data_IF_035360610801
#
_entry.id   IF_035360610801
#
_cell.length_a   1.000
_cell.length_b   1.000
_cell.length_c   1.000
_cell.angle_alpha   90.00
_cell.angle_beta   90.00
_cell.angle_gamma   90.00
#
_symmetry.space_group_name_H-M   'P 1'
#
loop_
_entity.id
_entity.type
_entity.pdbx_description
1 polymer ?
#
# COMPACT_ATOMS: atom_id res chain seq x y z
N UNK A 1 64.80 -7.53 2.24
CA UNK A 1 64.71 -5.79 1.50
C UNK A 1 63.86 -5.50 1.36
N UNK A 2 63.04 -4.90 1.93
CA UNK A 2 61.98 -3.97 1.75
C UNK A 2 61.82 -2.90 -0.02
N UNK A 3 60.84 -3.37 -1.04
CA UNK A 3 60.85 -2.77 -1.99
C UNK A 3 60.87 -0.97 -1.78
N UNK A 4 61.50 -0.25 -2.26
CA UNK A 4 61.50 1.27 -2.60
C UNK A 4 59.74 1.18 -2.60
N UNK A 5 59.07 1.93 -2.43
CA UNK A 5 57.63 2.23 -2.73
C UNK A 5 57.76 3.49 -3.44
N UNK A 6 57.24 3.06 -4.91
CA UNK A 6 57.86 3.92 -5.96
C UNK A 6 57.01 5.42 -5.78
N UNK A 7 58.13 6.06 -5.47
CA UNK A 7 57.96 8.18 -5.31
C UNK A 7 56.93 8.57 -6.42
N UNK A 8 55.68 8.28 -6.66
CA UNK A 8 55.29 9.67 -7.84
C UNK A 8 55.27 11.13 -7.56
N UNK A 9 55.94 11.30 -9.10
CA UNK A 9 56.24 12.16 -9.19
C UNK A 9 54.56 13.17 -9.01
N UNK A 10 55.02 14.97 -8.88
CA UNK A 10 53.22 15.67 -8.85
C UNK A 10 52.79 15.74 -9.72
N UNK A 11 53.36 15.24 -10.93
CA UNK A 11 52.60 15.40 -12.75
C UNK A 11 51.95 13.79 -12.76
N UNK A 12 52.88 13.11 -12.81
CA UNK A 12 52.41 11.60 -12.67
C UNK A 12 50.87 11.22 -11.42
N UNK A 13 51.03 11.90 -10.35
CA UNK A 13 49.77 12.42 -9.74
C UNK A 13 48.17 12.82 -10.18
N UNK A 14 48.87 14.16 -11.15
CA UNK A 14 48.14 14.91 -11.80
C UNK A 14 47.52 14.24 -12.91
N UNK A 15 47.67 13.36 -13.61
CA UNK A 15 47.55 12.72 -14.50
C UNK A 15 46.26 11.62 -14.17
N UNK A 16 46.54 11.12 -13.23
CA UNK A 16 45.81 9.94 -12.78
C UNK A 16 44.75 10.58 -12.05
N UNK A 17 44.62 11.30 -11.41
CA UNK A 17 43.50 12.42 -10.71
C UNK A 17 42.73 13.38 -12.07
N UNK A 18 43.25 13.21 -13.40
CA UNK A 18 42.61 13.86 -14.77
C UNK A 18 41.89 13.18 -15.24
N UNK A 19 42.33 11.52 -15.50
CA UNK A 19 41.43 10.51 -16.05
C UNK A 19 40.96 10.18 -15.08
N UNK A 20 40.88 9.65 -13.72
CA UNK A 20 39.69 9.58 -12.55
C UNK A 20 38.60 10.61 -12.73
N UNK A 21 39.11 11.67 -12.98
CA UNK A 21 37.29 12.93 -12.81
C UNK A 21 37.44 12.81 -14.45
N UNK A 22 37.61 12.57 -15.33
CA UNK A 22 37.58 12.44 -16.53
C UNK A 22 36.37 10.93 -16.79
N UNK A 23 36.88 9.83 -16.51
CA UNK A 23 36.17 8.90 -16.04
C UNK A 23 34.69 8.71 -15.07
N UNK A 24 34.93 9.69 -13.90
CA UNK A 24 33.41 10.05 -13.34
C UNK A 24 32.59 10.85 -13.65
N UNK A 25 33.05 11.89 -14.54
CA UNK A 25 32.49 13.00 -15.53
C UNK A 25 31.31 12.01 -16.54
N UNK A 26 31.97 11.15 -16.87
CA UNK A 26 31.26 10.05 -18.34
C UNK A 26 30.32 9.20 -17.53
N UNK A 27 31.13 8.76 -16.23
CA UNK A 27 30.28 7.47 -15.95
C UNK A 27 28.60 7.96 -14.85
N UNK A 28 28.52 9.05 -14.38
CA UNK A 28 27.37 10.10 -13.78
C UNK A 28 26.45 9.82 -14.34
N UNK A 29 26.44 10.45 -15.72
CA UNK A 29 25.05 10.63 -16.32
C UNK A 29 24.85 9.45 -16.61
N UNK A 30 25.40 8.67 -17.63
CA UNK A 30 25.21 6.97 -17.65
C UNK A 30 24.11 6.20 -16.62
N UNK A 31 24.84 6.45 -14.77
CA UNK A 31 24.19 5.95 -13.92
C UNK A 31 22.77 6.37 -13.38
N UNK A 32 22.69 7.60 -13.88
CA UNK A 32 21.41 8.54 -13.71
C UNK A 32 20.23 8.26 -14.45
N UNK A 33 20.55 7.89 -15.87
CA UNK A 33 20.37 7.52 -17.05
C UNK A 33 19.44 5.81 -16.80
N UNK A 34 20.30 5.35 -16.32
CA UNK A 34 19.86 3.80 -15.76
C UNK A 34 19.10 3.54 -15.20
N UNK A 35 19.33 4.14 -13.99
CA UNK A 35 18.42 4.63 -12.57
C UNK A 35 17.00 4.91 -13.07
N UNK A 36 17.19 5.77 -13.59
CA UNK A 36 15.64 6.18 -14.54
C UNK A 36 14.98 5.50 -15.28
N UNK A 37 15.55 4.45 -16.03
CA UNK A 37 15.20 3.95 -17.12
C UNK A 37 14.60 2.13 -16.17
N UNK A 38 15.29 2.03 -14.63
CA UNK A 38 14.95 0.94 -14.27
C UNK A 38 13.75 1.64 -13.28
N UNK A 39 13.44 2.63 -12.79
CA UNK A 39 12.30 3.41 -12.64
C UNK A 39 11.24 3.10 -13.03
N UNK A 40 10.97 3.32 -14.63
CA UNK A 40 10.21 3.60 -15.35
C UNK A 40 9.78 2.08 -15.48
N UNK A 41 10.76 0.65 -15.49
CA UNK A 41 10.42 -0.28 -15.97
C UNK A 41 9.92 -0.96 -14.81
N UNK A 42 10.11 -0.66 -13.17
CA UNK A 42 9.41 -1.15 -12.15
C UNK A 42 8.12 -0.64 -12.55
N UNK A 43 7.99 0.75 -12.54
CA UNK A 43 6.65 1.20 -12.56
C UNK A 43 5.55 0.21 -13.49
N UNK A 44 6.28 0.16 -14.69
CA UNK A 44 5.51 -0.43 -15.82
C UNK A 44 5.35 -2.08 -15.28
N UNK A 45 5.51 -2.59 -14.51
CA UNK A 45 5.88 -3.89 -14.07
C UNK A 45 4.60 -3.69 -12.74
N UNK A 46 4.52 -2.61 -12.01
CA UNK A 46 3.70 -2.39 -10.98
C UNK A 46 2.09 -1.96 -11.58
N UNK A 47 2.05 -1.28 -12.73
CA UNK A 47 1.19 -1.30 -13.64
C UNK A 47 0.62 -3.02 -14.39
N UNK A 48 1.68 -3.58 -14.95
CA UNK A 48 0.91 -4.99 -15.15
C UNK A 48 0.55 -5.91 -14.49
N UNK A 49 1.03 -6.06 -12.68
CA UNK A 49 0.43 -6.57 -11.74
C UNK A 49 -0.83 -6.05 -11.15
N UNK A 50 -1.07 -4.91 -11.76
CA UNK A 50 -2.49 -3.78 -11.82
C UNK A 50 -3.34 -4.91 -12.90
N UNK A 51 -3.06 -4.36 -14.02
CA UNK A 51 -3.48 -5.08 -15.33
C UNK A 51 -4.09 -6.29 -14.93
N UNK A 52 -2.85 -7.62 -14.19
CA UNK A 52 -3.81 -8.92 -14.41
C UNK A 52 -4.43 -8.98 -13.43
N UNK A 53 -4.52 -7.95 -12.40
CA UNK A 53 -5.20 -7.70 -11.16
C UNK A 53 -6.85 -7.56 -11.70
N UNK A 54 -6.75 -6.78 -12.50
CA UNK A 54 -7.98 -6.12 -13.07
C UNK A 54 -8.58 -7.20 -13.85
N UNK A 55 -8.12 -8.11 -14.63
CA UNK A 55 -8.59 -8.84 -15.68
C UNK A 55 -9.07 -10.23 -14.75
N UNK A 56 -8.35 -10.49 -13.57
CA UNK A 56 -8.83 -11.62 -12.73
C UNK A 56 -10.26 -11.28 -12.09
N UNK A 57 -10.01 -9.51 -11.86
CA UNK A 57 -11.59 -9.97 -11.10
C UNK A 57 -12.65 -9.79 -12.32
N UNK A 58 -12.50 -9.22 -13.47
CA UNK A 58 -13.37 -9.84 -14.70
C UNK A 58 -13.57 -10.59 -14.70
N UNK A 59 -12.39 -11.39 -14.63
CA UNK A 59 -13.17 -13.15 -14.78
C UNK A 59 -13.57 -13.51 -14.00
N UNK A 60 -13.45 -13.35 -12.27
CA UNK A 60 -14.29 -13.61 -11.24
C UNK A 60 -16.01 -12.91 -11.38
N UNK A 61 -15.70 -11.83 -11.92
CA UNK A 61 -17.23 -10.87 -11.56
C UNK A 61 -17.91 -10.56 -12.84
N UNK A 62 -17.17 -11.13 -14.05
CA UNK A 62 -17.68 -10.74 -15.35
C UNK A 62 -18.03 -8.76 -15.44
N UNK A 63 -17.16 -8.37 -15.27
CA UNK A 63 -17.36 -6.55 -14.99
C UNK A 63 -15.58 -6.16 -14.40
N UNK A 64 -15.21 -5.06 -14.72
CA UNK A 64 -14.17 -4.40 -14.30
C UNK A 64 -14.64 -3.70 -12.80
N UNK A 65 -13.78 -3.91 -12.04
CA UNK A 65 -14.39 -3.30 -10.44
C UNK A 65 -14.75 -2.01 -10.60
N UNK A 66 -15.59 -1.50 -9.72
CA UNK A 66 -16.26 0.10 -9.98
C UNK A 66 -15.23 1.27 -9.23
N UNK A 67 -15.14 2.08 -9.89
CA UNK A 67 -13.91 3.43 -9.84
C UNK A 67 -14.28 3.51 -8.39
N UNK A 68 -15.41 3.67 -7.56
CA UNK A 68 -15.41 3.36 -6.14
C UNK A 68 -17.33 2.86 -5.85
N UNK A 69 -17.08 2.90 -3.85
CA UNK A 69 -18.82 2.41 -4.16
C UNK A 69 -18.92 3.33 -3.03
N UNK A 70 -20.26 3.33 -2.88
CA UNK A 70 -20.81 4.22 -1.75
C UNK A 70 -21.75 4.06 -0.54
N UNK A 71 -21.83 4.26 0.91
CA UNK A 71 -22.62 3.57 1.37
C UNK A 71 -23.93 4.61 1.46
N UNK A 72 -25.15 3.63 2.13
CA UNK A 72 -26.53 4.28 1.96
C UNK A 72 -26.53 5.80 2.05
N UNK A 73 -25.80 6.00 3.40
CA UNK A 73 -25.77 7.63 4.08
C UNK A 73 -24.97 8.65 3.10
N UNK A 74 -24.91 8.02 1.55
CA UNK A 74 -23.76 8.72 0.71
C UNK A 74 -22.23 9.51 1.54
N UNK A 75 -22.07 8.51 1.95
CA UNK A 75 -20.20 8.33 2.26
C UNK A 75 -19.71 7.66 1.55
N UNK A 76 -18.53 7.85 1.16
CA UNK A 76 -17.37 7.13 0.11
C UNK A 76 -17.10 5.64 0.80
N UNK A 77 -17.64 4.54 0.05
CA UNK A 77 -17.33 3.49 0.81
C UNK A 77 -15.82 2.85 0.25
N UNK A 78 -15.37 2.46 -1.03
CA UNK A 78 -14.25 2.16 -1.04
C UNK A 78 -13.65 1.99 -3.12
N UNK A 79 -12.59 2.34 -3.06
CA UNK A 79 -12.35 2.43 -4.09
C UNK A 79 -12.16 1.34 -5.16
N UNK A 80 -11.70 1.32 -6.81
CA UNK A 80 -11.19 0.26 -7.29
C UNK A 80 -10.10 -0.76 -6.50
N UNK A 81 -9.34 -0.06 -6.58
CA UNK A 81 -7.64 -0.17 -5.49
C UNK A 81 -7.99 -1.90 -4.61
N UNK A 82 -8.93 -1.74 -3.45
CA UNK A 82 -9.84 -2.59 -2.51
C UNK A 82 -10.33 -3.46 -3.13
N UNK A 83 -11.09 -3.50 -3.86
CA UNK A 83 -11.72 -4.69 -4.59
C UNK A 83 -10.38 -5.59 -5.62
N UNK A 84 -9.41 -4.99 -5.95
CA UNK A 84 -8.45 -5.77 -6.14
C UNK A 84 -7.44 -6.59 -5.77
N UNK A 85 -6.96 -5.97 -4.42
CA UNK A 85 -6.12 -6.72 -3.62
C UNK A 85 -6.63 -8.16 -3.44
N UNK A 86 -7.57 -9.01 -3.23
CA UNK A 86 -7.97 -10.61 -3.57
C UNK A 86 -7.20 -10.89 -4.56
N UNK A 87 -6.80 -10.18 -5.81
CA UNK A 87 -5.97 -10.76 -6.68
C UNK A 87 -4.50 -9.80 -6.81
N UNK A 88 -4.28 -9.06 -5.68
CA UNK A 88 -3.03 -8.92 -5.92
C UNK A 88 -2.37 -8.83 -4.62
N UNK A 89 -0.66 -9.48 -4.59
CA UNK A 89 0.38 -9.68 -3.17
C UNK A 89 0.09 -10.30 -2.77
N UNK A 90 -1.58 -11.24 -2.52
CA UNK A 90 -1.78 -12.41 -1.75
C UNK A 90 -2.28 -11.87 -0.38
N UNK A 91 -2.34 -10.77 -0.04
CA UNK A 91 -2.37 -9.92 1.32
C UNK A 91 -4.11 -10.62 1.83
N UNK A 92 -3.66 -10.92 3.20
CA UNK A 92 -4.33 -11.22 4.38
C UNK A 92 -5.19 -10.25 4.73
N UNK A 93 -4.85 -9.19 4.09
CA UNK A 93 -5.57 -7.74 4.52
C UNK A 93 -6.95 -7.77 4.40
N UNK A 94 -7.38 -7.97 3.35
CA UNK A 94 -8.49 -8.05 2.62
C UNK A 94 -9.85 -8.64 2.83
N UNK A 95 -9.50 -9.92 4.10
CA UNK A 95 -10.19 -10.46 4.86
C UNK A 95 -10.61 -9.86 5.80
N UNK A 96 -9.43 -8.92 6.46
CA UNK A 96 -9.99 -8.04 7.65
C UNK A 96 -10.56 -6.69 7.81
N UNK A 97 -10.91 -6.50 6.49
CA UNK A 97 -11.90 -4.91 6.25
C UNK A 97 -13.20 -5.41 6.58
N UNK A 98 -13.99 -4.35 7.56
CA UNK A 98 -15.22 -4.41 7.66
C UNK A 98 -15.69 -3.82 6.60
N UNK A 99 -16.29 -4.80 5.52
CA UNK A 99 -17.03 -4.32 4.59
C UNK A 99 -18.64 -3.08 4.95
N UNK A 100 -18.84 -3.00 6.50
CA UNK A 100 -20.33 -2.70 6.63
C UNK A 100 -19.63 -0.59 6.70
N UNK A 101 -18.23 -0.58 7.20
CA UNK A 101 -17.73 0.73 6.88
C UNK A 101 -17.22 1.36 6.12
N UNK A 102 -16.90 2.44 6.27
CA UNK A 102 -16.19 3.24 5.33
C UNK A 102 -14.11 2.96 5.06
N UNK A 103 -14.01 3.15 4.30
CA UNK A 103 -12.36 2.67 4.38
C UNK A 103 -11.74 3.39 5.11
N UNK A 104 -12.08 4.64 6.11
CA UNK A 104 -11.50 5.23 6.70
C UNK A 104 -11.73 5.72 8.25
N UNK A 105 -12.48 4.72 8.62
CA UNK A 105 -13.18 4.37 8.91
C UNK A 105 -12.36 3.84 10.63
N UNK A 106 -12.60 4.62 11.93
CA UNK A 106 -11.51 3.69 12.79
C UNK A 106 -10.97 2.74 12.71
N UNK A 107 -11.68 1.49 12.78
CA UNK A 107 -11.38 0.47 12.70
C UNK A 107 -10.91 -0.32 11.37
N UNK A 108 -11.27 0.21 9.93
CA UNK A 108 -10.82 0.09 9.01
C UNK A 108 -9.20 0.98 8.66
N UNK A 109 -8.89 1.68 9.19
CA UNK A 109 -7.67 2.32 9.06
C UNK A 109 -6.67 1.95 8.92
N UNK A 110 -6.21 1.24 9.56
CA UNK A 110 -4.95 0.80 10.19
C UNK A 110 -4.80 -0.20 8.42
N UNK A 111 -5.68 -0.62 8.01
CA UNK A 111 -5.51 -1.58 6.57
C UNK A 111 -5.56 -0.85 5.60
N UNK A 112 -5.61 0.23 5.35
CA UNK A 112 -5.39 1.48 4.50
C UNK A 112 -3.95 2.15 4.34
N UNK A 113 -3.33 2.46 5.83
CA UNK A 113 -1.62 2.61 5.99
C UNK A 113 -0.73 1.19 6.03
N UNK A 114 -1.58 0.20 5.57
CA UNK A 114 -0.66 -0.70 4.87
C UNK A 114 -0.13 -0.26 3.20
N UNK A 115 1.39 -0.71 2.55
CA UNK A 115 1.73 -0.06 1.50
C UNK A 115 1.66 -1.61 0.74
N UNK A 116 0.73 -1.44 -0.41
CA UNK A 116 0.95 -2.43 -1.85
C UNK A 116 1.80 -2.15 -2.73
N UNK A 117 2.74 -2.82 -2.78
CA UNK A 117 3.96 -2.75 -3.45
C UNK A 117 3.61 -1.94 -5.02
N UNK A 118 2.66 -2.37 -5.03
CA UNK A 118 1.50 -2.48 -7.02
C UNK A 118 1.41 -0.89 -6.30
N UNK A 119 1.08 -0.20 -5.78
CA UNK A 119 0.36 1.13 -5.73
C UNK A 119 1.62 2.32 -5.87
N UNK A 120 2.84 1.76 -6.03
CA UNK A 120 3.65 3.22 -5.68
C UNK A 120 4.79 2.83 -7.20
N UNK A 121 5.11 4.55 -7.57
CA UNK A 121 5.80 4.31 -8.49
C UNK A 121 7.39 4.78 -7.88
N UNK A 122 8.29 4.50 -8.20
CA UNK A 122 9.93 4.34 -8.15
C UNK A 122 10.05 5.98 -8.12
N UNK A 123 10.53 6.18 -7.09
CA UNK A 123 11.34 7.91 -7.76
C UNK A 123 10.23 9.11 -6.80
N UNK A 124 9.00 8.56 -6.94
CA UNK A 124 7.86 9.75 -6.25
C UNK A 124 8.09 9.81 -4.20
N UNK A 125 8.36 11.08 -3.90
CA UNK A 125 8.66 11.07 -2.36
C UNK A 125 7.33 10.97 -1.53
N UNK A 126 5.83 11.44 -2.18
CA UNK A 126 4.80 11.38 -1.64
C UNK A 126 4.59 10.42 -1.68
N UNK A 127 4.32 9.58 -0.48
CA UNK A 127 3.93 7.96 -0.22
C UNK A 127 2.50 7.84 0.83
N UNK A 128 2.22 8.77 1.21
CA UNK A 128 1.36 8.72 2.68
C UNK A 128 0.56 10.04 2.85
N UNK A 129 -0.61 10.35 3.37
CA UNK A 129 -0.93 11.58 3.86
C UNK A 129 -0.52 11.67 5.59
N UNK A 130 -0.68 12.74 5.66
CA UNK A 130 -0.15 13.38 7.06
C UNK A 130 -1.45 12.35 8.01
N UNK A 131 -2.60 11.81 8.20
CA UNK A 131 -2.59 10.70 8.55
C UNK A 131 -2.49 9.46 8.82
N UNK A 132 -1.49 9.29 7.84
CA UNK A 132 -0.64 7.78 7.43
C UNK A 132 -1.22 7.10 6.42
N UNK A 133 -2.45 7.38 5.90
CA UNK A 133 -2.84 6.96 4.76
C UNK A 133 -2.07 6.53 3.39
N UNK A 134 -1.87 5.28 2.74
CA UNK A 134 -0.73 5.25 2.09
C UNK A 134 -1.26 5.63 0.57
N UNK A 135 -0.69 6.50 -0.54
CA UNK A 135 -0.98 6.99 -1.53
C UNK A 135 -0.98 6.05 -2.48
N UNK A 136 -2.07 6.35 -3.95
CA UNK A 136 -1.51 5.03 -5.22
C UNK A 136 -0.81 6.24 -5.94
N UNK A 137 0.07 6.36 -6.87
CA UNK A 137 0.15 6.95 -8.04
C UNK A 137 -0.23 6.06 -9.51
N UNK A 138 -0.94 5.69 -9.00
CA UNK A 138 -1.90 5.63 -10.35
C UNK A 138 -3.65 5.55 -10.09
N UNK A 139 -4.19 6.20 -11.27
CA UNK A 139 -5.96 6.63 -11.25
C UNK A 139 -6.46 6.03 -12.25
N UNK A 140 -8.04 5.78 -12.12
CA UNK A 140 -8.68 4.98 -12.95
C UNK A 140 -9.20 5.89 -14.26
N UNK A 141 -9.27 5.22 -14.86
CA UNK A 141 -10.29 5.92 -15.93
C UNK A 141 -11.59 6.41 -16.24
N UNK A 142 -12.10 7.60 -15.74
CA UNK A 142 -13.36 7.84 -15.42
C UNK A 142 -14.10 7.04 -16.59
N UNK A 143 -14.28 6.89 -17.64
CA UNK A 143 -14.99 5.97 -18.55
C UNK A 143 -15.13 4.60 -18.09
N UNK A 144 -14.07 3.92 -17.51
CA UNK A 144 -14.43 2.80 -16.90
C UNK A 144 -14.74 2.26 -15.61
N UNK A 145 -14.28 3.27 -14.61
CA UNK A 145 -13.78 3.29 -13.46
C UNK A 145 -14.10 4.80 -12.70
N UNK A 146 -15.74 5.08 -12.84
CA UNK A 146 -16.40 6.06 -12.15
C UNK A 146 -17.37 5.17 -11.22
N UNK A 147 -17.80 5.95 -10.42
CA UNK A 147 -18.60 5.92 -9.18
C UNK A 147 -19.55 4.91 -9.33
N UNK A 148 -20.15 3.97 -8.96
CA UNK A 148 -20.47 2.34 -9.16
C UNK A 148 -20.41 2.14 -10.46
N UNK A 149 -19.84 2.32 -10.91
CA UNK A 149 -19.26 1.72 -12.69
C UNK A 149 -19.54 0.43 -12.84
N UNK A 150 -20.14 -0.30 -13.72
CA UNK A 150 -20.24 -1.77 -14.20
C UNK A 150 -19.66 -1.91 -15.39
N UNK A 151 -18.80 -1.79 -15.98
CA UNK A 151 -18.10 -1.35 -17.38
C UNK A 151 -17.23 -2.75 -17.56
N UNK A 152 -17.87 -3.36 -18.59
CA UNK A 152 -16.85 -5.10 -18.99
C UNK A 152 -16.10 -4.48 -20.34
N UNK A 153 -15.72 -5.71 -20.63
CA UNK A 153 -14.67 -5.70 -21.90
C UNK A 153 -15.66 -5.33 -23.09
N UNK A 154 -16.94 -5.51 -22.87
CA UNK A 154 -17.36 -5.85 -24.39
C UNK A 154 -18.28 -4.20 -24.40
N UNK A 155 -17.88 -3.26 -23.50
CA UNK A 155 -18.10 -1.88 -23.69
C UNK A 155 -16.71 -0.94 -24.54
N UNK A 156 -16.06 -2.08 -24.69
CA UNK A 156 -14.94 -0.88 -25.55
C UNK A 156 -15.07 -1.20 -27.06
N UNK A 157 -15.73 -0.17 -27.75
CA UNK A 157 -16.47 -0.21 -29.00
C UNK A 157 -15.71 -0.63 -30.31
N UNK A 158 -14.18 0.17 -29.73
CA UNK A 158 -13.26 -0.09 -31.10
C UNK A 158 -12.35 -1.27 -30.92
N UNK A 159 -12.66 -1.90 -29.57
CA UNK A 159 -11.98 -3.45 -29.22
C UNK A 159 -11.06 -2.84 -28.01
N UNK A 160 -10.55 -4.13 -27.14
CA UNK A 160 -9.45 -3.49 -25.98
C UNK A 160 -8.01 -3.15 -25.91
N UNK A 161 -7.77 -2.97 -27.28
CA UNK A 161 -6.46 -2.85 -27.68
C UNK A 161 -6.47 -1.06 -28.14
N UNK A 162 -8.07 -0.59 -27.85
CA UNK A 162 -7.72 0.76 -28.13
C UNK A 162 -8.14 1.60 -27.05
N UNK A 163 -9.02 1.15 -25.46
CA UNK A 163 -9.23 1.90 -24.95
C UNK A 163 -8.24 1.72 -23.69
N UNK A 164 -8.36 2.29 -22.71
CA UNK A 164 -7.10 2.30 -21.32
C UNK A 164 -7.98 2.34 -19.77
N UNK A 165 -7.78 1.65 -19.06
CA UNK A 165 -8.56 1.63 -17.66
C UNK A 165 -7.79 2.06 -16.83
N UNK A 166 -6.12 2.37 -16.98
CA UNK A 166 -5.82 3.10 -15.64
C UNK A 166 -4.19 3.88 -16.12
N UNK A 167 -3.79 4.95 -15.31
CA UNK A 167 -2.86 5.82 -15.64
C UNK A 167 -2.01 5.99 -14.56
N UNK A 168 -0.88 6.26 -14.98
CA UNK A 168 0.31 7.14 -14.37
C UNK A 168 -0.19 8.65 -13.66
N UNK A 169 0.19 9.46 -12.67
CA UNK A 169 -0.49 10.59 -12.34
C UNK A 169 0.83 11.40 -11.82
N UNK A 170 0.68 12.61 -12.05
CA UNK A 170 1.66 13.52 -11.79
C UNK A 170 2.10 13.72 -9.93
N UNK A 171 0.64 14.66 -9.44
CA UNK A 171 0.73 14.69 -7.94
C UNK A 171 -0.46 14.75 -7.47
N UNK A 172 -0.77 15.20 -6.62
CA UNK A 172 -2.25 15.28 -5.45
C UNK A 172 -3.03 13.91 -5.85
N UNK A 173 -1.77 13.17 -5.18
CA UNK A 173 -2.28 11.59 -5.30
C UNK A 173 -3.60 11.22 -4.41
N UNK A 174 -4.15 10.17 -4.47
CA UNK A 174 -5.17 10.32 -3.32
C UNK A 174 -5.07 8.69 -2.75
N UNK A 175 -5.11 8.31 -1.44
CA UNK A 175 -5.26 7.26 -0.38
C UNK A 175 -5.58 5.93 -1.22
N UNK A 176 -4.78 4.65 -1.32
CA UNK A 176 -5.46 3.43 -2.40
C UNK A 176 -6.99 3.13 -1.88
N UNK A 177 -7.32 3.44 -1.00
CA UNK A 177 -8.32 3.27 -0.06
C UNK A 177 -9.90 4.18 -0.83
N UNK A 178 -9.13 5.30 -1.50
CA UNK A 178 -9.99 6.56 -2.02
C UNK A 178 -11.08 5.94 -2.94
N UNK A 179 -12.68 6.19 -2.92
CA UNK A 179 -13.56 5.85 -3.87
C UNK A 179 -13.46 6.69 -4.84
N UNK A 180 -12.75 7.67 -4.76
CA UNK A 180 -12.59 8.70 -5.87
C UNK A 180 -11.56 8.79 -6.64
N UNK A 181 -10.62 7.86 -6.78
CA UNK A 181 -9.58 8.01 -7.41
C UNK A 181 -9.36 7.73 -9.29
N UNK A 182 -10.18 8.38 -9.62
CA UNK A 182 -9.96 8.76 -11.22
C UNK A 182 -9.40 10.57 -11.50
N UNK A 183 -9.17 10.21 -12.87
CA UNK A 183 -9.22 12.14 -13.19
C UNK A 183 -9.99 12.55 -14.26
N UNK A 184 -10.01 13.59 -14.64
CA UNK A 184 -10.49 14.18 -16.30
C UNK A 184 -9.18 13.36 -17.29
N UNK A 185 -9.95 12.43 -18.07
CA UNK A 185 -9.26 11.26 -19.19
C UNK A 185 -8.80 12.82 -20.28
N UNK A 186 -9.75 13.69 -20.54
CA UNK A 186 -9.54 14.83 -21.48
C UNK A 186 -8.30 15.46 -21.27
N UNK A 187 -7.83 15.43 -20.18
CA UNK A 187 -6.69 16.54 -19.79
C UNK A 187 -5.72 16.13 -20.32
N UNK A 188 -4.60 17.10 -20.52
CA UNK A 188 -3.23 17.10 -21.88
C UNK A 188 -2.40 16.26 -20.40
N UNK A 189 -1.60 15.00 -21.02
CA UNK A 189 -0.98 14.74 -19.73
C UNK A 189 0.50 15.56 -19.28
N UNK A 190 0.53 15.28 -18.37
CA UNK A 190 1.73 16.53 -17.71
C UNK A 190 1.25 17.92 -17.50
N UNK A 191 0.14 18.04 -17.76
CA UNK A 191 -0.49 19.80 -17.80
C UNK A 191 0.00 20.36 -16.75
N UNK A 192 -0.41 19.16 -15.36
CA UNK A 192 -0.74 19.74 -13.87
C UNK A 192 -0.46 18.98 -13.06
N UNK A 193 -0.44 18.88 -11.45
CA UNK A 193 -0.49 18.33 -10.53
C UNK A 193 -1.55 17.19 -10.64
N UNK A 194 -3.12 17.69 -11.02
CA UNK A 194 -3.88 16.95 -11.09
C UNK A 194 -4.40 16.12 -12.47
N UNK A 195 -3.54 16.07 -13.48
CA UNK A 195 -3.24 15.37 -14.73
C UNK A 195 -2.75 13.95 -14.52
N UNK A 196 -2.85 13.26 -15.57
CA UNK A 196 -2.09 11.84 -15.32
C UNK A 196 -0.47 11.98 -16.45
N UNK A 197 -0.15 11.44 -15.94
CA UNK A 197 1.79 12.19 -16.30
C UNK A 197 2.55 11.03 -15.68
N UNK A 198 3.42 12.16 -15.07
CA UNK A 198 4.07 11.96 -13.81
C UNK A 198 5.82 11.24 -14.57
N UNK A 199 6.04 11.13 -15.84
CA UNK A 199 7.16 10.88 -16.41
C UNK A 199 7.79 12.32 -17.43
N UNK A 200 9.25 12.33 -17.63
CA UNK A 200 9.67 13.33 -18.54
C UNK A 200 9.34 12.75 -19.95
N UNK A 201 7.96 13.52 -20.79
CA UNK A 201 7.90 13.08 -22.08
C UNK A 201 6.35 11.92 -21.87
N UNK A 202 5.79 12.06 -20.47
CA UNK A 202 4.66 11.13 -21.10
C UNK A 202 4.33 10.40 -19.47
N UNK A 203 3.50 8.87 -20.02
CA UNK A 203 3.12 7.82 -18.55
C UNK A 203 2.88 6.76 -19.26
N UNK A 204 2.86 6.16 -18.34
CA UNK A 204 2.02 4.44 -18.70
C UNK A 204 0.63 4.49 -18.42
N UNK A 205 0.25 3.93 -19.15
CA UNK A 205 -1.14 3.09 -19.06
C UNK A 205 -1.33 1.73 -19.04
N UNK A 206 -2.36 1.11 -18.76
CA UNK A 206 -2.83 -0.09 -18.53
C UNK A 206 -4.00 0.08 -19.44
N UNK A 207 -3.84 -0.71 -20.91
CA UNK A 207 -4.42 -0.75 -21.67
C UNK A 207 -5.99 -1.60 -21.25
N UNK A 208 -7.16 -1.57 -21.97
CA UNK A 208 -7.76 -2.66 -22.12
C UNK A 208 -8.15 -4.03 -22.28
N UNK A 209 -7.04 -4.39 -22.64
CA UNK A 209 -6.40 -5.82 -23.11
C UNK A 209 -5.08 -6.44 -22.00
N UNK A 210 -5.21 -5.46 -21.10
CA UNK A 210 -3.95 -5.82 -19.82
C UNK A 210 -2.62 -5.05 -20.37
N UNK A 211 -2.37 -4.58 -21.37
CA UNK A 211 -1.01 -4.79 -21.75
C UNK A 211 -0.83 -2.89 -20.92
N UNK A 212 0.48 -2.91 -20.94
CA UNK A 212 0.87 -1.82 -20.56
C UNK A 212 2.05 -0.57 -21.60
N UNK A 213 1.27 0.16 -21.92
CA UNK A 213 1.50 1.10 -23.03
C UNK A 213 2.39 2.41 -22.49
N UNK A 214 3.60 3.01 -22.76
CA UNK A 214 3.91 4.64 -22.77
C UNK A 214 3.22 5.32 -23.55
N UNK A 215 2.58 6.40 -23.32
CA UNK A 215 1.99 7.26 -24.28
C UNK A 215 2.25 8.63 -24.10
N UNK A 216 2.95 9.37 -25.04
CA UNK A 216 3.80 10.81 -25.07
C UNK A 216 3.10 12.20 -24.92
N UNK A 217 3.25 12.99 -23.99
CA UNK A 217 2.86 14.23 -23.62
C UNK A 217 3.00 15.24 -25.48
N UNK A 218 3.81 14.48 -26.45
CA UNK A 218 3.42 15.16 -27.56
C UNK A 218 2.50 14.69 -29.05
N UNK A 219 1.87 13.80 -28.42
CA UNK A 219 0.71 13.14 -29.14
C UNK A 219 0.01 14.46 -29.55
N UNK A 220 -0.53 14.03 -31.03
CA UNK A 220 -1.29 14.71 -32.13
C UNK A 220 -2.76 14.66 -31.32
N UNK A 221 -3.53 16.05 -31.75
CA UNK A 221 -5.16 15.97 -31.13
C UNK A 221 -5.88 14.11 -31.43
N UNK A 222 -5.85 14.14 -32.88
CA UNK A 222 -6.60 13.27 -33.45
C UNK A 222 -5.28 11.70 -32.45
N UNK A 223 -4.74 11.95 -32.35
CA UNK A 223 -4.55 10.23 -31.05
C UNK A 223 -4.82 10.71 -29.78
N UNK A 224 -4.80 11.96 -29.48
CA UNK A 224 -5.46 11.93 -28.70
C UNK A 224 -6.84 11.52 -28.11
N UNK A 225 -7.74 12.20 -29.39
CA UNK A 225 -8.96 11.97 -29.56
C UNK A 225 -9.40 10.02 -29.65
N UNK A 226 -8.27 9.15 -30.41
CA UNK A 226 -8.35 7.95 -30.88
C UNK A 226 -8.10 7.42 -28.91
N UNK A 227 -7.56 7.66 -28.43
CA UNK A 227 -7.15 7.16 -26.71
C UNK A 227 -8.21 7.02 -25.94
N UNK A 228 -9.19 8.11 -26.15
CA UNK A 228 -10.13 8.04 -25.30
C UNK A 228 -10.86 7.25 -26.28
N UNK A 229 -11.35 7.11 -27.34
CA UNK A 229 -12.41 7.30 -28.44
C UNK A 229 -12.73 5.83 -28.16
N UNK A 230 -14.23 5.29 -27.92
CA UNK A 230 -15.00 4.35 -28.32
C UNK A 230 -14.94 3.85 -26.89
N UNK A 231 -14.92 4.25 -25.49
CA UNK A 231 -15.10 4.07 -24.50
C UNK A 231 -16.64 4.80 -23.65
N UNK A 232 -16.91 4.03 -22.68
CA UNK A 232 -18.30 4.71 -22.30
C UNK A 232 -18.33 5.69 -22.02
N UNK A 233 -19.19 6.86 -22.45
CA UNK A 233 -19.27 7.63 -21.65
C UNK A 233 -20.05 7.69 -20.47
N UNK A 234 -19.63 8.49 -19.68
CA UNK A 234 -20.37 7.83 -17.91
C UNK A 234 -21.23 9.35 -17.33
N UNK A 235 -22.03 9.41 -16.76
CA UNK A 235 -23.04 10.89 -16.39
C UNK A 235 -22.05 11.79 -15.69
N UNK A 236 -22.04 13.13 -15.56
CA UNK A 236 -21.19 13.81 -14.70
C UNK A 236 -21.64 13.44 -13.36
N UNK A 237 -22.85 13.24 -13.15
CA UNK A 237 -23.08 13.07 -11.56
C UNK A 237 -21.89 11.13 -10.88
N UNK A 238 -21.89 10.69 -12.34
CA UNK A 238 -21.24 9.24 -11.94
C UNK A 238 -19.49 9.86 -11.46
N UNK A 239 -19.34 11.23 -12.51
CA UNK A 239 -17.80 10.95 -12.11
C UNK A 239 -17.72 12.38 -11.27
N UNK A 240 -18.49 13.07 -10.85
CA UNK A 240 -18.46 13.88 -10.05
C UNK A 240 -17.64 13.56 -8.70
N UNK A 241 -16.94 14.84 -8.07
CA UNK A 241 -16.04 14.10 -7.50
C UNK A 241 -15.96 15.29 -6.15
N UNK A 242 -16.25 15.09 -4.83
CA UNK A 242 -15.79 16.18 -4.03
C UNK A 242 -14.68 16.57 -3.67
N UNK A 243 -14.53 17.50 -3.42
CA UNK A 243 -12.97 18.58 -3.22
C UNK A 243 -12.50 17.67 -1.73
N UNK A 244 -11.61 16.78 -2.21
CA UNK A 244 -10.68 16.05 -0.99
C UNK A 244 -9.47 17.18 -1.22
N UNK A 245 -9.39 17.77 0.07
CA UNK A 245 -7.39 18.31 0.02
C UNK A 245 -6.41 17.77 0.80
N UNK A 246 -5.56 16.40 0.18
CA UNK A 246 -5.46 15.59 1.28
C UNK A 246 -4.05 16.03 1.45
N UNK A 247 -3.80 16.43 2.57
CA UNK A 247 -2.25 17.46 2.75
C UNK A 247 -1.31 15.79 3.41
N UNK A 248 -0.67 16.22 2.07
CA UNK A 248 0.83 15.63 1.89
C UNK A 248 2.19 15.53 3.20
N UNK A 249 2.82 14.49 3.11
CA UNK A 249 4.33 14.72 3.54
C UNK A 249 5.14 15.03 2.58
N UNK A 250 5.75 16.26 2.06
CA UNK A 250 6.28 16.91 1.29
C UNK A 250 7.74 16.78 1.34
N UNK A 251 9.02 16.22 0.90
CA UNK A 251 10.27 16.84 0.92
C UNK A 251 11.05 16.44 2.44
N UNK A 252 11.92 14.98 2.41
CA UNK A 252 13.17 15.10 2.40
C UNK A 252 12.88 14.96 4.73
N UNK A 253 11.81 14.79 5.33
CA UNK A 253 11.25 14.41 7.00
C UNK A 253 10.72 12.81 6.36
N UNK A 254 10.80 12.31 5.14
CA UNK A 254 10.72 11.27 5.56
C UNK A 254 12.11 10.22 5.96
N UNK A 255 12.27 10.04 7.42
CA UNK A 255 13.04 9.16 7.55
C UNK A 255 12.96 7.93 6.71
N UNK A 256 13.93 7.23 6.18
CA UNK A 256 13.82 6.14 5.25
C UNK A 256 12.86 5.41 6.39
N UNK A 257 12.27 4.90 5.41
CA UNK A 257 11.90 3.27 5.86
C UNK A 257 12.96 2.71 5.76
N UNK A 258 13.89 2.16 6.78
CA UNK A 258 14.87 1.28 7.37
C UNK A 258 14.16 0.15 7.14
N UNK A 259 13.92 -0.46 5.81
CA UNK A 259 14.78 -2.17 5.22
C UNK A 259 15.69 -1.49 6.34
N UNK A 260 15.61 -2.07 7.52
CA UNK A 260 16.62 -3.00 8.49
C UNK A 260 17.13 -3.50 7.07
N UNK A 261 17.94 -3.81 6.96
CA UNK A 261 19.33 -4.31 5.80
C UNK A 261 19.40 -5.25 6.23
N UNK A 262 18.04 -6.01 5.11
CA UNK A 262 17.71 -7.74 5.14
C UNK A 262 18.26 -7.99 3.43
N UNK A 263 19.17 -7.56 3.27
CA UNK A 263 18.95 -7.85 1.49
C UNK A 263 20.20 -9.24 1.60
N UNK A 264 20.10 -9.68 2.60
CA UNK A 264 20.87 -11.17 2.26
C UNK A 264 19.94 -12.01 2.87
N UNK A 265 18.46 -11.85 2.53
CA UNK A 265 17.16 -12.83 3.52
C UNK A 265 16.39 -13.41 2.46
N UNK A 266 16.43 -14.59 1.61
CA UNK A 266 15.32 -14.81 0.95
C UNK A 266 14.31 -15.24 1.56
N UNK A 267 13.20 -14.97 1.82
CA UNK A 267 11.97 -15.59 2.68
C UNK A 267 10.84 -15.55 2.43
N UNK A 268 9.80 -16.28 2.86
CA UNK A 268 8.34 -16.18 2.52
C UNK A 268 7.69 -16.17 4.05
N UNK A 269 6.41 -15.00 4.12
CA UNK A 269 5.23 -15.14 4.84
C UNK A 269 5.40 -14.70 6.55
N UNK A 270 5.56 -13.27 6.84
CA UNK A 270 4.90 -12.75 8.16
C UNK A 270 4.83 -11.05 7.98
N UNK A 271 3.62 -10.48 8.17
CA UNK A 271 3.80 -9.06 8.42
C UNK A 271 3.33 -8.47 9.15
N UNK A 272 4.43 -7.81 10.66
CA UNK A 272 4.22 -6.78 11.03
C UNK A 272 3.83 -5.28 10.52
N UNK A 273 2.91 -4.32 10.93
CA UNK A 273 2.90 -2.94 10.62
C UNK A 273 3.36 -2.15 11.56
N UNK A 274 4.53 -1.83 11.90
CA UNK A 274 5.18 -1.34 13.49
C UNK A 274 4.94 0.26 13.23
N UNK A 275 3.86 0.98 13.94
CA UNK A 275 3.86 2.61 13.53
C UNK A 275 4.74 2.99 14.89
N UNK A 276 6.04 3.49 14.40
CA UNK A 276 6.47 4.20 15.40
C UNK A 276 6.67 5.79 15.60
N UNK A 277 6.14 6.59 16.50
CA UNK A 277 5.21 7.56 16.22
C UNK A 277 6.07 8.45 16.91
N UNK A 278 7.56 7.97 17.43
CA UNK A 278 8.35 9.07 18.26
C UNK A 278 8.86 10.58 17.61
N UNK A 279 8.02 10.42 15.66
CA UNK A 279 8.44 11.62 15.34
C UNK A 279 7.77 12.18 14.34
N UNK A 280 6.43 11.56 14.66
CA UNK A 280 4.84 11.76 13.62
C UNK A 280 5.31 10.73 12.22
N UNK A 281 6.35 9.60 12.26
CA UNK A 281 6.31 9.40 11.01
C UNK A 281 5.84 7.72 10.98
N UNK A 282 5.04 7.57 9.99
CA UNK A 282 4.28 6.02 10.50
C UNK A 282 5.30 4.72 9.47
N UNK A 283 5.93 4.37 10.43
CA UNK A 283 6.78 3.18 10.04
C UNK A 283 5.79 1.84 9.62
N UNK A 284 6.71 1.01 8.46
CA UNK A 284 5.98 0.07 8.64
C UNK A 284 7.36 -1.36 8.64
N UNK A 285 7.14 -1.98 9.25
CA UNK A 285 8.19 -3.43 9.12
C UNK A 285 7.81 -4.51 9.40
N UNK A 286 7.52 -5.27 7.83
CA UNK A 286 7.31 -6.42 8.05
C UNK A 286 8.13 -7.30 8.31
N UNK A 287 8.05 -8.48 9.66
CA UNK A 287 9.35 -9.42 9.80
C UNK A 287 8.45 -11.00 9.56
N UNK A 288 9.43 -11.44 9.34
CA UNK A 288 8.95 -12.75 8.09
C UNK A 288 10.27 -13.74 9.01
N UNK A 289 9.48 -14.95 9.12
CA UNK A 289 9.95 -16.36 9.77
C UNK A 289 10.04 -17.43 9.08
N UNK A 290 11.31 -17.95 8.70
CA UNK A 290 11.60 -19.42 8.15
C UNK A 290 10.90 -20.55 9.36
N UNK A 291 10.04 -21.40 9.33
CA UNK A 291 9.84 -22.80 9.45
C UNK A 291 9.70 -23.46 8.64
N UNK A 292 10.58 -24.11 7.75
CA UNK A 292 10.50 -25.86 7.25
C UNK A 292 9.51 -26.43 7.93
N UNK A 293 7.73 -26.28 7.86
CA UNK A 293 6.96 -27.28 8.67
C UNK A 293 6.01 -26.56 8.87
N UNK A 294 5.14 -26.55 8.40
CA UNK A 294 3.44 -26.12 8.74
C UNK A 294 3.55 -25.13 9.36
N UNK A 295 2.89 -23.61 8.80
CA UNK A 295 2.47 -22.67 9.32
C UNK A 295 1.41 -22.61 10.72
N UNK A 296 1.89 -22.92 11.49
CA UNK A 296 1.83 -23.22 13.13
C UNK A 296 2.57 -22.00 13.82
N UNK A 297 1.95 -21.10 14.39
CA UNK A 297 2.32 -19.96 15.38
C UNK A 297 3.71 -19.66 14.95
N UNK A 298 3.57 -17.82 14.68
CA UNK A 298 4.97 -17.50 15.40
C UNK A 298 5.37 -17.71 16.97
N UNK A 299 6.29 -17.80 16.84
CA UNK A 299 6.98 -17.76 17.76
C UNK A 299 6.96 -16.52 19.23
N UNK A 300 7.42 -17.01 20.22
CA UNK A 300 7.18 -15.90 21.31
C UNK A 300 8.51 -15.53 21.08
N UNK A 301 9.59 -15.57 20.72
CA UNK A 301 11.37 -15.06 20.52
C UNK A 301 10.94 -13.84 19.42
N UNK A 302 10.15 -13.96 18.63
CA UNK A 302 9.60 -13.12 17.96
C UNK A 302 9.06 -11.62 18.29
N UNK A 303 8.24 -12.11 19.18
CA UNK A 303 7.67 -10.70 20.22
C UNK A 303 8.30 -9.95 21.19
N UNK A 304 9.71 -11.01 21.54
CA UNK A 304 11.07 -10.41 22.51
C UNK A 304 11.90 -9.26 21.47
N UNK A 305 12.12 -10.12 19.93
CA UNK A 305 12.70 -8.95 19.65
C UNK A 305 11.83 -7.77 19.12
N UNK A 306 10.50 -7.82 19.24
CA UNK A 306 10.01 -6.78 18.85
C UNK A 306 10.27 -5.53 19.86
N UNK A 307 9.79 -6.68 21.18
CA UNK A 307 9.87 -5.30 22.38
C UNK A 307 11.19 -5.06 22.42
N UNK A 308 12.72 -5.31 22.28
CA UNK A 308 13.52 -5.12 22.18
C UNK A 308 14.40 -4.20 20.83
N UNK A 309 14.26 -4.18 19.80
CA UNK A 309 14.39 -3.48 18.63
C UNK A 309 13.12 -2.23 18.28
N UNK A 310 11.90 -2.62 18.64
CA UNK A 310 11.09 -1.23 18.25
C UNK A 310 9.92 -0.82 19.83
N UNK A 311 10.57 -0.43 20.70
CA UNK A 311 9.63 -0.10 21.50
C UNK A 311 8.67 0.59 21.49
N UNK A 312 8.37 1.73 20.58
CA UNK A 312 7.75 2.63 20.08
C UNK A 312 5.91 1.84 19.22
N UNK A 313 6.32 0.52 19.52
CA UNK A 313 5.13 -0.02 18.50
C UNK A 313 3.73 0.27 19.02
N UNK A 314 2.84 0.96 17.96
CA UNK A 314 1.55 1.62 18.18
C UNK A 314 0.90 -0.07 18.00
N UNK A 315 0.79 -0.47 16.68
CA UNK A 315 0.19 -1.63 16.00
C UNK A 315 0.52 -2.87 15.60
N UNK A 316 0.20 -3.66 16.43
CA UNK A 316 1.13 -5.20 16.77
C UNK A 316 -0.13 -6.11 15.83
N UNK A 317 -0.20 -6.80 14.75
CA UNK A 317 -0.35 -7.66 14.02
C UNK A 317 0.17 -9.47 14.14
N UNK A 318 -0.15 -9.89 15.00
CA UNK A 318 0.50 -11.26 15.11
C UNK A 318 -0.40 -12.17 15.22
N UNK A 319 -0.23 -13.43 15.01
CA UNK A 319 -0.62 -14.89 15.22
C UNK A 319 -0.55 -15.57 16.65
N UNK A 320 0.02 -14.55 17.37
CA UNK A 320 0.22 -15.14 18.97
C UNK A 320 -0.74 -15.26 19.69
N UNK A 321 -0.69 -16.43 20.35
CA UNK A 321 -1.63 -16.68 21.58
C UNK A 321 -1.03 -16.36 23.00
N UNK A 322 -2.55 -14.77 23.23
CA UNK A 322 -2.13 -14.03 24.55
C UNK A 322 -1.97 -15.20 25.55
N UNK A 323 -0.80 -15.93 26.20
CA UNK A 323 -0.76 -16.12 27.18
C UNK A 323 0.26 -15.36 28.54
N UNK A 324 0.23 -15.69 29.62
CA UNK A 324 1.03 -15.31 30.72
C UNK A 324 2.33 -14.68 30.10
N UNK A 325 3.07 -15.36 29.70
CA UNK A 325 4.60 -14.97 28.77
C UNK A 325 4.56 -13.79 28.02
N UNK A 326 3.63 -13.98 27.22
CA UNK A 326 3.58 -13.09 26.22
C UNK A 326 2.61 -11.81 26.09
N UNK A 327 1.60 -12.00 27.06
CA UNK A 327 1.56 -10.86 27.68
C UNK A 327 2.32 -9.86 28.50
N UNK A 328 2.96 -10.59 29.26
CA UNK A 328 4.29 -10.03 30.45
C UNK A 328 5.26 -9.60 29.07
N UNK A 329 5.34 -9.94 27.85
CA UNK A 329 6.31 -8.90 27.02
C UNK A 329 5.35 -7.91 26.67
N UNK A 330 4.10 -7.68 26.00
CA UNK A 330 3.30 -7.00 25.33
C UNK A 330 3.00 -5.63 26.26
N UNK A 331 3.49 -5.53 27.45
CA UNK A 331 3.67 -4.80 28.73
C UNK A 331 4.62 -3.74 28.18
N UNK A 332 5.98 -4.40 27.94
CA UNK A 332 6.96 -3.53 27.98
C UNK A 332 6.87 -2.36 26.47
N UNK A 333 5.51 -2.57 25.67
CA UNK A 333 5.17 -1.68 24.25
C UNK A 333 4.43 -0.97 25.38
N UNK A 334 5.52 0.45 25.45
CA UNK A 334 4.23 1.28 26.01
C UNK A 334 3.52 2.36 25.46
N UNK A 335 3.29 1.50 24.40
CA UNK A 335 2.56 2.79 22.97
C UNK A 335 1.17 1.70 22.17
N UNK A 336 1.20 0.30 22.83
CA UNK A 336 0.46 -0.15 21.98
C UNK A 336 -0.52 0.40 22.38
N UNK A 337 -1.66 0.02 20.85
CA UNK A 337 -2.99 0.65 20.94
C UNK A 337 -3.62 -0.21 19.99
N UNK A 338 -3.45 -1.18 18.98
CA UNK A 338 -4.22 -2.15 18.69
C UNK A 338 -3.13 -3.32 18.45
N UNK A 339 -3.34 -4.88 19.31
CA UNK A 339 -3.27 -5.91 19.17
C UNK A 339 -3.85 -6.59 18.14
N UNK A 340 -3.22 -7.34 17.10
CA UNK A 340 -4.20 -8.64 16.70
C UNK A 340 -3.43 -9.82 17.10
N UNK A 341 -4.40 -10.82 17.94
CA UNK A 341 -3.92 -11.48 18.36
C UNK A 341 -4.57 -12.90 17.96
N UNK A 342 -3.92 -14.62 17.91
CA UNK A 342 -4.37 -15.69 17.70
C UNK A 342 -5.50 -16.02 18.51
N UNK A 343 -5.10 -16.11 20.11
CA UNK A 343 -6.00 -16.53 21.04
C UNK A 343 -6.09 -15.58 22.12
N UNK A 344 -6.50 -15.27 23.08
CA UNK A 344 -6.10 -15.11 24.58
C UNK A 344 -6.70 -15.79 25.55
N UNK A 345 -5.99 -15.77 26.39
CA UNK A 345 -6.22 -16.53 27.90
C UNK A 345 -6.58 -15.86 28.79
N UNK A 346 -8.28 -16.34 29.13
CA UNK A 346 -8.69 -15.06 30.32
C UNK A 346 -8.13 -15.97 31.78
N UNK A 347 -7.02 -15.35 31.93
CA UNK A 347 -6.33 -15.99 33.53
C UNK A 347 -6.01 -14.55 33.97
N UNK A 348 -6.21 -14.43 35.43
CA UNK A 348 -5.83 -13.12 36.41
C UNK A 348 -4.85 -12.55 35.82
N UNK A 349 -3.74 -13.03 36.00
CA UNK A 349 -2.12 -12.66 35.25
C UNK A 349 -2.07 -12.05 33.95
N UNK A 350 -3.05 -12.45 32.79
CA UNK A 350 -3.42 -11.82 31.46
C UNK A 350 -4.12 -10.57 31.66
N UNK A 351 -5.06 -10.97 32.43
CA UNK A 351 -6.16 -9.35 32.82
C UNK A 351 -5.18 -8.60 33.38
N UNK A 352 -4.52 -9.04 34.46
CA UNK A 352 -3.59 -7.66 34.86
C UNK A 352 -2.61 -7.09 33.98
N UNK A 353 -1.68 -7.80 33.00
CA UNK A 353 -0.92 -7.32 31.92
C UNK A 353 -2.08 -6.50 30.85
N UNK A 354 -2.65 -6.77 30.38
CA UNK A 354 -3.61 -6.07 29.13
C UNK A 354 -4.66 -4.99 30.22
N UNK A 355 -4.72 -4.88 31.54
CA UNK A 355 -4.97 -3.65 32.03
C UNK A 355 -4.00 -2.61 32.26
N UNK A 356 -2.40 -3.08 32.38
CA UNK A 356 -1.45 -1.97 32.44
C UNK A 356 -1.29 -1.45 30.92
N UNK A 357 -1.72 -1.96 29.89
CA UNK A 357 -1.31 -1.34 28.83
C UNK A 357 -2.13 -0.12 28.45
N UNK A 358 -1.81 1.10 29.34
CA UNK A 358 -2.84 2.02 29.18
C UNK A 358 -3.06 2.91 27.97
N UNK A 359 -2.81 2.27 27.11
CA UNK A 359 -2.99 3.12 25.50
C UNK A 359 -3.82 1.77 24.43
N UNK A 360 -3.73 0.71 24.89
CA UNK A 360 -4.58 -0.51 24.42
C UNK A 360 -5.70 0.11 24.43
N UNK A 361 -6.29 0.14 22.72
CA UNK A 361 -7.83 0.77 22.69
C UNK A 361 -8.35 -0.59 21.96
N UNK A 362 -7.84 -1.07 20.98
CA UNK A 362 -8.58 -2.22 20.54
C UNK A 362 -7.55 -3.83 20.48
N UNK A 363 -8.32 -4.71 20.54
CA UNK A 363 -8.06 -6.02 20.85
C UNK A 363 -8.49 -7.27 19.96
N UNK A 364 -7.69 -7.43 18.60
CA UNK A 364 -8.58 -8.30 17.31
C UNK A 364 -8.32 -9.72 17.59
N UNK A 365 -9.42 -10.47 18.25
CA UNK A 365 -9.24 -12.13 18.53
C UNK A 365 -9.19 -13.28 16.97
N UNK A 366 -8.34 -14.05 16.77
CA UNK A 366 -8.81 -15.09 16.16
C UNK A 366 -9.98 -16.16 16.55
N UNK A 367 -9.73 -16.58 17.27
CA UNK A 367 -10.68 -17.78 18.44
C UNK A 367 -10.78 -17.34 19.90
N UNK A 368 -11.69 -17.08 20.22
CA UNK A 368 -12.32 -16.78 21.72
C UNK A 368 -13.32 -17.31 21.56
N UNK A 369 -12.97 -18.20 23.58
CA UNK A 369 -14.75 -18.65 24.38
C UNK A 369 -15.70 -17.40 24.09
N UNK A 370 -16.82 -17.80 23.81
CA UNK A 370 -18.39 -16.55 24.02
C UNK A 370 -18.34 -16.42 25.44
N UNK A 371 -17.44 -17.42 26.63
CA UNK A 371 -18.16 -16.92 27.93
C UNK A 371 -16.77 -16.01 28.56
N UNK A 372 -15.47 -16.21 27.65
CA UNK A 372 -14.23 -15.71 27.93
C UNK A 372 -14.38 -14.00 27.18
N UNK A 373 -15.17 -13.91 26.28
CA UNK A 373 -15.51 -12.33 25.73
C UNK A 373 -15.93 -11.65 27.12
N UNK A 374 -17.10 -12.13 27.83
CA UNK A 374 -17.52 -11.02 28.49
C UNK A 374 -16.66 -11.07 29.73
N UNK A 375 -15.97 -11.40 30.60
CA UNK A 375 -15.56 -11.54 31.35
C UNK A 375 -14.21 -10.74 30.97
N UNK A 376 -13.30 -10.79 29.40
CA UNK A 376 -12.46 -9.61 29.04
C UNK A 376 -12.90 -8.61 28.72
N UNK A 377 -14.07 -8.22 28.68
CA UNK A 377 -14.60 -6.76 28.14
C UNK A 377 -15.43 -6.18 29.64
N UNK A 378 -15.62 -6.99 30.87
CA UNK A 378 -15.77 -6.28 31.96
C UNK A 378 -14.65 -5.93 32.64
N UNK A 379 -13.07 -6.63 32.14
CA UNK A 379 -11.90 -5.67 32.87
C UNK A 379 -11.44 -5.03 31.79
N UNK A 380 -11.78 -4.75 30.78
CA UNK A 380 -11.24 -3.79 29.42
C UNK A 380 -12.15 -3.31 29.14
N UNK A 381 -13.05 -1.85 29.98
CA UNK A 381 -14.36 -1.67 29.60
C UNK A 381 -14.04 -0.36 28.33
N UNK A 382 -12.57 0.00 28.26
CA UNK A 382 -12.21 1.00 27.52
C UNK A 382 -11.72 0.52 26.16
N UNK A 383 -11.50 -1.02 26.05
CA UNK A 383 -10.59 -1.76 24.91
C UNK A 383 -11.78 -2.42 24.23
N UNK A 384 -12.07 -2.11 23.24
CA UNK A 384 -12.79 -2.66 21.47
C UNK A 384 -12.52 -4.54 21.45
N UNK A 385 -12.88 -5.07 22.00
CA UNK A 385 -13.00 -6.12 21.76
C UNK A 385 -13.73 -6.91 20.68
N UNK A 386 -12.56 -7.76 19.20
CA UNK A 386 -13.39 -7.79 18.13
C UNK A 386 -12.62 -9.30 18.29
N UNK A 387 -13.72 -10.23 17.88
CA UNK A 387 -13.73 -11.60 17.28
C UNK A 387 -13.74 -12.23 16.17
N UNK A 388 -12.92 -12.47 15.49
CA UNK A 388 -13.23 -13.31 14.10
C UNK A 388 -13.74 -14.53 13.72
N UNK A 389 -14.33 -15.53 14.82
CA UNK A 389 -14.91 -16.51 14.41
C UNK A 389 -16.09 -16.62 14.18
N UNK A 390 -16.77 -15.33 14.76
CA UNK A 390 -18.43 -15.24 14.10
C UNK A 390 -18.51 -14.90 12.49
N UNK A 391 -19.14 -15.71 12.03
CA UNK A 391 -19.94 -15.33 10.85
C UNK A 391 -20.82 -14.99 10.62
N UNK A 392 -20.93 -13.33 10.40
CA UNK A 392 -21.98 -12.49 10.33
C UNK A 392 -22.66 -13.39 9.54
N UNK A 393 -24.04 -13.56 9.84
CA UNK A 393 -24.88 -14.35 8.76
C UNK A 393 -25.05 -13.69 7.32
N UNK A 394 -24.77 -13.83 6.19
CA UNK A 394 -24.89 -13.37 5.06
C UNK A 394 -26.50 -13.84 4.40
N UNK A 395 -27.10 -12.66 5.47
CA UNK A 395 -28.60 -12.22 5.08
C UNK A 395 -28.51 -12.07 3.54
N UNK A 396 -28.65 -13.43 2.85
CA UNK A 396 -28.87 -13.02 1.41
C UNK A 396 -30.22 -12.41 1.46
N UNK A 397 -30.37 -11.50 1.55
CA UNK A 397 -31.67 -10.95 0.96
C UNK A 397 -31.89 -9.70 -0.33
N UNK A 398 -31.83 -10.19 -1.10
CA UNK A 398 -32.25 -9.83 -2.77
C UNK A 398 -32.20 -8.29 -3.63
#
# INVERSE_FOLDING_TARGET
>A
MPQPWYKMTKLEWAVVIGIALGLVAILLPAVRRARDTARRTQSRNNLKNLGLALYNYHDAYSVFPPGGTMMSDGQGHYGWFTRLKPFLEASPYYAMIDFDRAWDDRVNRHLFQITPMSARRPGVAEFATKDGFVLTHYSGNPSVLHRNSSVTVRNFQLGTNHGWILGEVVGNFEPWGSPFNWRDADDPLNRGIDSYGGWNGGAHFVMGDGSVRFVSNEITESVSEAFNGGLPTPSPESTDRPEYNWKYWTNNKVPPVESIPLDDLEWDGLVLTIFNHHDGVPRTAMIQSRGKGSLRNPRLEDLQRIVEECPDVRILFTRIDVDEHSSSLLTQLPQLNVLSASTVSVTPEVLANLKQMNHLEELIIGELDPDDRSELQSHLPGVLIDVKSEPRSIRSER
#
